data_IF_068579139577
#
_entry.id   IF_068579139577
#
_cell.length_a   1.000
_cell.length_b   1.000
_cell.length_c   1.000
_cell.angle_alpha   90.00
_cell.angle_beta   90.00
_cell.angle_gamma   90.00
#
_symmetry.space_group_name_H-M   'P 1'
#
loop_
_entity.id
_entity.type
_entity.pdbx_description
1 polymer ?
#
# COMPACT_ATOMS: atom_id res chain seq x y z
N UNK A 1 27.56 -0.43 7.38
CA UNK A 1 27.74 -1.45 5.51
C UNK A 1 27.00 -0.96 4.51
N UNK A 2 26.65 0.15 4.09
CA UNK A 2 25.48 0.73 3.28
C UNK A 2 26.13 0.22 1.85
N UNK A 3 25.63 -1.26 1.89
CA UNK A 3 24.77 -1.54 0.67
C UNK A 3 24.21 -0.88 -0.66
N UNK A 4 24.42 -0.19 -1.50
CA UNK A 4 23.55 0.62 -2.44
C UNK A 4 22.46 0.81 -2.56
N UNK A 5 21.37 1.84 -1.77
CA UNK A 5 20.07 1.18 -1.95
C UNK A 5 19.47 1.80 -3.25
N UNK A 6 20.36 1.66 -4.17
CA UNK A 6 20.10 2.73 -5.51
C UNK A 6 19.93 1.74 -6.71
N UNK A 7 19.75 -0.04 -6.87
CA UNK A 7 19.23 -0.57 -7.81
C UNK A 7 18.58 -1.51 -6.95
N UNK A 8 17.12 -1.24 -5.91
CA UNK A 8 16.04 -2.02 -5.47
C UNK A 8 15.10 -2.01 -6.66
N UNK A 9 14.34 -3.37 -6.92
CA UNK A 9 13.02 -3.35 -7.82
C UNK A 9 11.93 -2.53 -6.88
N UNK A 10 11.34 -1.64 -7.65
CA UNK A 10 10.32 -0.70 -7.50
C UNK A 10 8.97 -1.86 -7.79
N UNK A 11 8.04 -2.02 -6.17
CA UNK A 11 6.39 -2.70 -5.93
C UNK A 11 5.74 -1.37 -6.12
N UNK A 12 4.43 -1.90 -6.56
CA UNK A 12 3.46 -1.32 -6.27
C UNK A 12 2.60 -2.57 -5.55
N UNK A 13 2.46 -2.42 -4.00
CA UNK A 13 1.26 -3.20 -3.28
C UNK A 13 0.07 -2.76 -3.52
N UNK A 14 -0.83 -3.80 -3.69
CA UNK A 14 -2.51 -3.48 -3.41
C UNK A 14 -3.00 -4.36 -2.48
N UNK A 15 -3.43 -3.84 -1.30
CA UNK A 15 -4.22 -4.19 -0.73
C UNK A 15 -5.55 -4.52 -1.09
N UNK A 16 -6.42 -5.82 -0.74
CA UNK A 16 -7.50 -6.23 -0.96
C UNK A 16 -8.99 -6.56 0.36
N UNK A 17 -10.14 -6.27 -0.10
CA UNK A 17 -10.50 -6.52 1.28
C UNK A 17 -11.13 -8.18 1.12
N UNK A 18 -10.61 -9.00 1.13
CA UNK A 18 -10.65 -10.25 0.79
C UNK A 18 -9.73 -11.10 1.50
N UNK A 19 -9.76 -12.06 2.29
CA UNK A 19 -8.77 -13.67 2.05
C UNK A 19 -8.55 -14.25 1.22
N UNK A 20 -6.89 -14.34 0.85
CA UNK A 20 -6.80 -15.47 0.03
C UNK A 20 -5.78 -17.01 1.10
N UNK A 21 -5.79 -17.74 0.85
CA UNK A 21 -4.95 -19.00 1.17
C UNK A 21 -3.60 -19.17 0.30
N UNK A 22 -4.03 -18.90 -0.56
CA UNK A 22 -2.84 -19.09 -1.58
C UNK A 22 -1.48 -17.88 -1.62
N UNK A 23 -0.39 -18.09 -1.08
CA UNK A 23 1.11 -17.38 -1.51
C UNK A 23 1.96 -18.02 -2.06
N UNK A 24 2.12 -17.13 -3.08
CA UNK A 24 3.62 -16.99 -3.87
C UNK A 24 2.84 -16.72 -5.52
N UNK A 25 3.90 -16.70 -6.22
CA UNK A 25 3.87 -16.08 -7.87
C UNK A 25 3.04 -16.20 -8.43
N UNK A 26 2.03 -15.83 -9.30
CA UNK A 26 0.98 -15.60 -9.84
C UNK A 26 1.03 -15.26 -10.72
N UNK A 27 0.83 -16.12 -12.09
CA UNK A 27 0.91 -15.23 -13.67
C UNK A 27 -0.97 -14.63 -13.99
N UNK A 28 -1.56 -14.93 -13.00
CA UNK A 28 -3.36 -14.44 -13.09
C UNK A 28 -3.11 -12.90 -13.44
N UNK A 29 -2.52 -12.14 -12.95
CA UNK A 29 -2.60 -10.33 -13.04
C UNK A 29 -1.07 -9.95 -13.79
N UNK A 30 -0.44 -10.88 -14.83
CA UNK A 30 0.37 -10.49 -15.36
C UNK A 30 -0.24 -9.48 -16.31
N UNK A 31 -1.49 -9.33 -17.31
CA UNK A 31 -2.16 -8.53 -17.72
C UNK A 31 -3.01 -7.60 -16.67
N UNK A 32 -2.99 -7.71 -15.96
CA UNK A 32 -4.15 -7.34 -15.15
C UNK A 32 -3.86 -6.10 -14.56
N UNK A 33 -5.02 -5.30 -15.11
CA UNK A 33 -5.06 -3.01 -14.69
C UNK A 33 -5.47 -3.44 -13.17
N UNK A 34 -5.06 -3.24 -12.75
CA UNK A 34 -5.23 -2.29 -10.98
C UNK A 34 -5.56 -0.94 -11.85
N UNK A 35 -6.95 -0.30 -11.87
CA UNK A 35 -7.37 1.13 -11.78
C UNK A 35 -8.13 1.78 -10.80
N UNK A 36 -8.59 2.83 -10.65
CA UNK A 36 -9.59 3.15 -9.73
C UNK A 36 -10.81 2.15 -9.10
N UNK A 37 -10.99 1.82 -10.58
CA UNK A 37 -12.35 0.39 -10.25
C UNK A 37 -11.95 -0.73 -10.62
N UNK A 38 -12.31 -2.12 -9.82
CA UNK A 38 -11.82 -3.52 -10.58
C UNK A 38 -12.86 -4.53 -10.27
N UNK A 39 -12.39 -5.32 -10.86
CA UNK A 39 -13.83 -6.31 -10.83
C UNK A 39 -12.36 -7.56 -10.14
N UNK A 40 -12.92 -7.92 -8.84
CA UNK A 40 -12.17 -9.41 -8.50
C UNK A 40 -13.03 -10.22 -7.89
N UNK A 41 -12.94 -11.46 -8.98
CA UNK A 41 -13.89 -12.58 -8.18
C UNK A 41 -15.38 -12.02 -8.20
N UNK A 42 -15.31 -11.21 -9.58
CA UNK A 42 -17.00 -10.97 -9.72
C UNK A 42 -17.57 -9.90 -8.87
N UNK A 43 -17.19 -9.17 -8.15
CA UNK A 43 -17.08 -7.94 -7.21
C UNK A 43 -16.51 -7.15 -7.59
N UNK A 44 -17.06 -5.61 -7.18
CA UNK A 44 -16.69 -4.67 -7.60
C UNK A 44 -15.70 -3.86 -6.47
N UNK A 45 -14.55 -3.12 -6.90
CA UNK A 45 -13.89 -2.88 -5.64
C UNK A 45 -13.73 -1.45 -6.06
N UNK A 46 -13.41 -0.60 -5.24
CA UNK A 46 -13.14 1.54 -5.58
C UNK A 46 -11.85 1.38 -5.01
N UNK A 47 -10.96 1.75 -5.57
CA UNK A 47 -9.75 2.61 -5.00
C UNK A 47 -9.99 3.48 -3.96
N UNK A 48 -9.79 3.56 -2.82
CA UNK A 48 -9.58 4.38 -1.57
C UNK A 48 -8.85 5.89 -2.67
N UNK A 49 -9.81 7.21 -2.39
CA UNK A 49 -8.93 8.26 -3.06
C UNK A 49 -7.79 8.79 -2.23
N UNK A 50 -6.85 9.56 -2.32
CA UNK A 50 -5.99 10.00 -1.50
C UNK A 50 -6.64 10.88 -1.01
N UNK A 51 -6.46 10.84 0.09
CA UNK A 51 -7.30 12.15 1.04
C UNK A 51 -7.00 13.51 0.87
N UNK A 52 -7.53 14.14 0.45
CA UNK A 52 -6.71 15.94 0.11
C UNK A 52 -6.18 16.44 1.15
N UNK A 53 -5.17 16.89 0.64
CA UNK A 53 -4.58 17.55 2.33
C UNK A 53 -4.81 18.92 2.45
N UNK A 54 -5.61 18.52 3.67
CA UNK A 54 -6.06 20.13 4.26
C UNK A 54 -5.04 21.14 4.27
N UNK A 55 -5.24 22.13 3.83
CA UNK A 55 -3.97 23.61 3.32
C UNK A 55 -3.19 23.72 4.47
N UNK A 56 -3.05 22.72 5.88
CA UNK A 56 -2.16 23.17 6.77
C UNK A 56 -1.19 21.84 7.45
N UNK A 57 -1.18 20.93 6.36
CA UNK A 57 -0.12 19.79 6.41
C UNK A 57 0.44 19.74 5.25
N UNK A 58 1.69 20.25 5.28
CA UNK A 58 2.42 20.03 4.05
C UNK A 58 2.83 18.34 4.29
N UNK A 59 2.81 17.42 4.67
CA UNK A 59 3.01 16.32 4.76
C UNK A 59 2.29 15.54 3.78
N UNK A 60 2.89 15.45 2.70
CA UNK A 60 2.75 14.99 1.44
C UNK A 60 1.65 13.21 1.98
N UNK A 61 0.51 13.44 2.21
CA UNK A 61 -0.39 11.90 2.17
C UNK A 61 0.04 11.52 1.32
N UNK A 62 0.62 10.21 1.52
CA UNK A 62 0.09 9.21 0.38
C UNK A 62 1.67 8.14 -0.27
N UNK A 63 2.62 8.91 0.20
CA UNK A 63 3.97 8.26 0.06
C UNK A 63 4.07 7.19 1.28
N UNK A 64 4.30 5.72 0.86
CA UNK A 64 5.38 5.08 1.61
C UNK A 64 6.40 4.93 1.77
N UNK A 65 6.95 6.46 1.76
CA UNK A 65 8.72 7.01 1.11
C UNK A 65 9.33 6.12 2.16
N UNK A 66 9.04 4.80 2.72
CA UNK A 66 10.44 3.47 3.17
C UNK A 66 9.72 2.28 3.19
N UNK A 67 8.47 1.83 2.78
CA UNK A 67 8.36 0.39 1.83
C UNK A 67 9.40 -0.20 1.72
N UNK A 68 9.63 -1.23 2.02
CA UNK A 68 10.64 -2.31 1.56
C UNK A 68 10.25 -4.02 1.75
N UNK A 69 10.37 -4.40 0.46
CA UNK A 69 9.55 -6.13 0.20
C UNK A 69 11.44 -6.42 1.02
N UNK A 70 10.76 -7.55 1.98
CA UNK A 70 12.13 -8.03 2.56
C UNK A 70 11.51 -9.76 2.28
N UNK A 71 13.09 -10.44 1.79
CA UNK A 71 13.00 -12.05 1.82
C UNK A 71 14.52 -12.80 2.65
N UNK A 72 13.35 -13.27 4.21
CA UNK A 72 14.16 -13.07 5.19
C UNK A 72 14.46 -11.77 5.69
N UNK A 73 16.14 -11.71 6.01
CA UNK A 73 16.74 -10.45 6.48
C UNK A 73 16.96 -9.64 5.59
N UNK A 74 16.47 -9.71 4.29
CA UNK A 74 17.62 -9.53 2.94
C UNK A 74 16.41 -8.20 1.89
N UNK A 75 16.68 -6.77 2.24
CA UNK A 75 15.68 -6.11 1.30
C UNK A 75 16.01 -6.34 0.05
N UNK A 76 14.51 -6.84 -0.04
CA UNK A 76 14.58 -7.08 -2.29
C UNK A 76 14.01 -6.01 -2.72
N UNK A 77 13.32 -4.90 -2.73
CA UNK A 77 12.43 -4.43 -3.04
C UNK A 77 12.24 -2.90 -2.50
N UNK A 78 11.90 -2.08 -3.05
CA UNK A 78 11.37 -0.69 -2.45
C UNK A 78 9.80 -0.75 -3.05
N UNK A 79 8.91 -0.26 -1.89
CA UNK A 79 7.48 -0.23 -1.99
C UNK A 79 7.19 1.30 -3.14
N UNK A 80 6.79 1.61 -3.71
CA UNK A 80 6.95 3.02 -4.50
C UNK A 80 5.56 3.82 -4.47
N UNK A 81 4.51 3.12 -4.59
CA UNK A 81 2.95 3.24 -4.07
C UNK A 81 2.13 1.69 -3.85
N UNK A 82 0.87 2.24 -3.40
CA UNK A 82 -0.14 1.55 -2.49
C UNK A 82 -1.31 1.53 -3.11
N UNK A 83 -2.07 0.61 -3.22
CA UNK A 83 -3.47 0.85 -4.05
C UNK A 83 -3.98 -0.04 -2.58
N UNK A 84 -5.08 1.03 -2.04
CA UNK A 84 -6.03 0.37 -1.01
C UNK A 84 -7.45 0.26 -1.65
N UNK A 85 -7.92 -0.84 -1.95
CA UNK A 85 -9.11 -1.36 -2.43
C UNK A 85 -10.07 -1.75 -1.19
N UNK A 86 -11.39 -0.95 -1.53
CA UNK A 86 -12.52 -1.22 -0.53
C UNK A 86 -13.68 -1.98 -1.41
N UNK A 87 -14.92 -2.58 -0.51
CA UNK A 87 -16.02 -2.64 -1.10
C UNK A 87 -16.57 -1.62 -1.12
N UNK A 88 -17.44 -1.36 -2.36
CA UNK A 88 -18.43 -0.57 -2.42
C UNK A 88 -19.69 -0.52 -0.87
N UNK A 89 -19.40 0.46 -0.48
CA UNK A 89 -20.26 0.99 0.52
C UNK A 89 -19.67 1.43 1.94
N UNK A 90 -18.15 0.70 1.88
CA UNK A 90 -17.48 0.75 3.51
C UNK A 90 -16.66 1.87 3.22
N UNK A 91 -16.63 2.78 4.38
CA UNK A 91 -16.07 3.81 4.28
C UNK A 91 -14.70 3.36 5.65
N UNK A 92 -14.18 2.12 5.72
CA UNK A 92 -13.81 1.79 6.83
C UNK A 92 -12.10 2.68 7.08
N UNK A 93 -11.93 3.03 5.76
CA UNK A 93 -10.18 3.83 6.22
C UNK A 93 -9.33 2.99 6.66
N UNK A 94 -9.24 1.68 7.04
CA UNK A 94 -8.24 1.04 8.19
C UNK A 94 -6.88 1.22 7.48
N UNK A 95 -6.32 1.49 6.21
CA UNK A 95 -4.71 2.03 6.20
C UNK A 95 -4.45 3.51 6.67
N UNK A 96 -5.54 4.57 6.73
CA UNK A 96 -4.75 5.81 7.34
C UNK A 96 -5.01 5.76 8.41
N UNK A 97 -5.97 5.11 9.19
CA UNK A 97 -6.10 4.92 10.71
C UNK A 97 -4.84 4.27 11.07
N UNK A 98 -4.09 2.92 10.61
CA UNK A 98 -3.21 2.61 11.01
C UNK A 98 -1.85 3.30 10.76
N UNK A 99 -1.66 4.43 9.54
CA UNK A 99 -0.43 5.44 9.66
C UNK A 99 -0.89 6.18 10.56
N UNK A 100 -2.23 6.74 10.64
CA UNK A 100 -2.08 7.67 11.96
C UNK A 100 -1.63 7.04 13.19
N UNK A 101 -1.70 6.06 13.67
CA UNK A 101 -1.54 5.36 14.42
C UNK A 101 0.49 5.20 14.92
N UNK A 102 0.75 5.08 13.58
CA UNK A 102 2.62 4.91 13.49
C UNK A 102 2.86 6.23 13.65
N UNK A 103 1.97 7.36 13.16
CA UNK A 103 2.69 8.43 13.54
C UNK A 103 2.38 9.02 14.86
N UNK A 104 1.49 8.58 15.55
CA UNK A 104 1.28 8.85 16.82
C UNK A 104 2.40 8.55 17.73
N UNK A 105 2.96 6.55 17.39
CA UNK A 105 4.01 6.20 17.95
C UNK A 105 5.53 6.27 18.44
N UNK A 106 5.64 7.64 17.02
CA UNK A 106 6.61 8.02 16.18
C UNK A 106 6.76 9.20 17.52
N UNK A 107 5.68 9.80 17.83
CA UNK A 107 5.38 11.30 18.54
C UNK A 107 6.01 10.64 20.30
N UNK A 108 5.21 9.63 21.02
CA UNK A 108 5.54 9.20 22.06
C UNK A 108 7.09 8.11 22.51
N UNK A 109 7.37 8.67 20.93
CA UNK A 109 8.64 7.64 21.63
C UNK A 109 9.97 8.78 21.37
N UNK A 110 9.59 9.76 20.68
CA UNK A 110 10.52 10.79 20.93
C UNK A 110 11.10 11.43 22.59
#
# INVERSE_FOLDING_TARGET
MTKDAVNLDAYTVSFMPFYTEYQGPTEEFKDYKFEDTIYFRGKELKREKPATPSSSDNTTSNTFSNGAILSGNTITGKIVSVNNYEREGTDRNELARLQELISLIDVINQ
#
